data_IF_842456386581
#
_entry.id   IF_842456386581
#
_cell.length_a   1.000
_cell.length_b   1.000
_cell.length_c   1.000
_cell.angle_alpha   90.00
_cell.angle_beta   90.00
_cell.angle_gamma   90.00
#
_symmetry.space_group_name_H-M   'P 1'
#
loop_
_entity.id
_entity.type
_entity.pdbx_description
1 polymer ?
#
# COMPACT_ATOMS: atom_id res chain seq x y z
N UNK A 1 33.18 -17.91 2.78
CA UNK A 1 32.41 -18.65 2.31
C UNK A 1 31.33 -19.44 3.18
N UNK A 2 30.21 -19.37 2.98
CA UNK A 2 29.31 -19.09 1.97
C UNK A 2 27.72 -19.38 2.70
N UNK A 3 27.09 -17.88 2.42
CA UNK A 3 25.89 -18.12 2.71
C UNK A 3 25.05 -18.37 3.98
N UNK A 4 24.65 -17.40 4.69
CA UNK A 4 23.24 -17.29 5.62
C UNK A 4 22.11 -17.49 4.48
N UNK A 5 21.60 -18.98 5.54
CA UNK A 5 20.26 -19.15 5.54
C UNK A 5 18.99 -17.77 6.18
N UNK A 6 18.16 -17.66 5.19
CA UNK A 6 17.41 -16.38 5.40
C UNK A 6 15.84 -16.76 5.52
N UNK A 7 15.84 -17.16 7.23
CA UNK A 7 14.68 -17.27 7.82
C UNK A 7 14.25 -15.87 8.37
N UNK A 8 13.13 -15.63 7.50
CA UNK A 8 12.15 -14.06 8.19
C UNK A 8 10.82 -14.83 8.32
N UNK A 9 10.23 -15.57 9.70
CA UNK A 9 8.70 -16.03 9.45
C UNK A 9 8.16 -14.20 9.51
N UNK A 10 6.81 -13.55 8.87
CA UNK A 10 5.86 -13.07 9.35
C UNK A 10 4.59 -13.72 9.25
N UNK A 11 4.45 -14.00 11.11
CA UNK A 11 3.29 -14.39 11.51
C UNK A 11 2.46 -12.87 11.94
N UNK A 12 1.36 -13.11 11.47
CA UNK A 12 0.22 -12.39 12.37
C UNK A 12 -0.19 -13.03 12.97
N UNK A 13 -0.02 -13.44 14.09
CA UNK A 13 -0.94 -14.21 15.08
C UNK A 13 -0.70 -13.66 16.31
N UNK A 14 -2.13 -13.04 16.89
CA UNK A 14 -2.10 -12.30 18.01
C UNK A 14 -0.79 -12.29 18.98
N UNK A 15 -0.76 -11.16 19.34
CA UNK A 15 -0.06 -10.53 20.49
C UNK A 15 -0.40 -9.53 21.00
N UNK A 16 -1.33 -10.52 21.92
CA UNK A 16 -1.81 -9.48 23.12
C UNK A 16 -0.94 -9.01 24.30
N UNK A 17 0.15 -8.64 24.29
CA UNK A 17 1.16 -8.58 25.47
C UNK A 17 0.38 -7.33 26.61
N UNK A 18 -0.03 -7.54 27.05
CA UNK A 18 -0.53 -7.10 28.68
C UNK A 18 1.00 -6.92 29.68
N UNK A 19 1.07 -5.84 29.28
CA UNK A 19 1.70 -5.14 30.16
C UNK A 19 1.18 -4.89 31.82
N UNK A 20 0.77 -5.18 32.60
CA UNK A 20 0.57 -4.93 33.93
C UNK A 20 1.68 -4.15 34.71
N UNK A 21 1.19 -2.88 35.10
CA UNK A 21 2.21 -2.20 35.96
C UNK A 21 0.97 -1.50 36.95
N UNK A 22 1.47 -1.74 38.46
CA UNK A 22 0.51 -0.86 39.76
C UNK A 22 -0.89 -1.41 38.84
N UNK A 23 -1.78 -2.55 38.72
CA UNK A 23 -3.03 -3.03 38.57
C UNK A 23 -4.09 -2.17 37.35
N UNK A 24 -3.28 -1.72 36.86
CA UNK A 24 -4.16 -0.84 35.53
C UNK A 24 -3.80 -1.57 34.07
N UNK A 25 -4.62 -2.24 33.65
CA UNK A 25 -4.54 -2.75 32.24
C UNK A 25 -4.86 -2.06 30.85
N UNK A 26 -3.21 -1.17 30.54
CA UNK A 26 -3.19 -0.52 29.86
C UNK A 26 -3.23 -1.05 28.33
N UNK A 27 -4.12 -1.10 27.24
CA UNK A 27 -4.29 -1.82 26.00
C UNK A 27 -3.54 -0.23 25.31
N UNK A 28 -2.44 -1.09 25.31
CA UNK A 28 -1.29 -0.44 24.31
C UNK A 28 -2.00 -0.96 22.75
N UNK A 29 -3.20 0.00 22.42
CA UNK A 29 -3.52 0.05 21.16
C UNK A 29 -2.48 0.31 20.69
N UNK A 30 -1.49 -0.78 19.58
CA UNK A 30 -0.69 -0.36 18.89
C UNK A 30 -1.82 0.18 17.73
N UNK A 31 -2.24 1.66 17.17
CA UNK A 31 -2.64 2.17 16.75
C UNK A 31 -2.00 2.31 15.44
N UNK A 32 -2.18 1.51 14.45
CA UNK A 32 -2.06 0.90 13.43
C UNK A 32 -1.89 2.76 12.27
N UNK A 33 -0.55 2.38 11.90
CA UNK A 33 -1.01 3.65 11.04
C UNK A 33 -2.52 4.59 10.27
N UNK A 34 -2.93 5.30 10.65
CA UNK A 34 -4.32 4.91 10.35
C UNK A 34 -3.82 5.88 8.54
N UNK A 35 -4.02 4.86 8.07
CA UNK A 35 -3.87 5.50 6.35
C UNK A 35 -4.96 6.04 6.15
N UNK A 36 -4.95 7.56 5.92
CA UNK A 36 -6.03 8.52 5.36
C UNK A 36 -5.95 8.56 4.14
N UNK A 37 -6.76 8.09 2.99
CA UNK A 37 -6.53 8.08 1.81
C UNK A 37 -7.79 9.45 1.06
N UNK A 38 -7.29 10.29 0.66
CA UNK A 38 -8.01 11.50 -0.25
C UNK A 38 -8.45 11.05 -2.20
N UNK A 39 -9.03 11.90 -2.55
CA UNK A 39 -9.20 11.88 -3.88
C UNK A 39 -10.49 12.94 -4.39
N UNK A 40 -10.05 13.37 -5.73
CA UNK A 40 -11.19 13.94 -6.34
C UNK A 40 -12.39 12.95 -6.89
N UNK A 41 -13.74 13.16 -6.40
CA UNK A 41 -14.79 11.92 -6.85
C UNK A 41 -14.82 12.09 -8.36
N UNK A 42 -14.93 13.80 -8.89
CA UNK A 42 -14.86 13.31 -10.54
C UNK A 42 -13.76 12.59 -11.18
N UNK A 43 -12.67 12.74 -10.51
CA UNK A 43 -11.20 12.38 -11.19
C UNK A 43 -11.61 10.65 -10.50
N UNK A 44 -12.26 10.27 -9.90
CA UNK A 44 -12.12 8.55 -8.69
C UNK A 44 -13.46 8.07 -10.15
N UNK A 45 -14.35 9.00 -10.76
CA UNK A 45 -16.00 8.82 -11.72
C UNK A 45 -14.91 8.34 -13.29
N UNK A 46 -14.01 8.93 -13.17
CA UNK A 46 -13.29 9.06 -14.52
C UNK A 46 -12.24 8.21 -14.46
N UNK A 47 -11.26 7.74 -13.62
CA UNK A 47 -11.18 6.60 -13.26
C UNK A 47 -11.24 5.09 -13.60
N UNK A 48 -12.28 5.05 -12.55
CA UNK A 48 -12.75 3.68 -13.10
C UNK A 48 -13.83 3.50 -14.48
N UNK A 49 -14.24 4.49 -14.94
CA UNK A 49 -14.59 4.93 -16.11
C UNK A 49 -13.49 4.55 -17.36
N UNK A 50 -12.48 4.73 -17.23
CA UNK A 50 -11.12 5.03 -17.86
C UNK A 50 -10.56 3.32 -17.75
N UNK A 51 -10.07 3.15 -16.48
CA UNK A 51 -9.62 1.69 -16.33
C UNK A 51 -10.08 0.82 -15.50
N UNK A 52 -11.22 0.40 -15.24
CA UNK A 52 -12.10 -0.56 -14.52
C UNK A 52 -11.96 -0.89 -13.49
N UNK A 53 -11.37 0.36 -12.53
CA UNK A 53 -10.80 -0.25 -11.67
C UNK A 53 -11.01 1.17 -10.33
N UNK A 54 -11.35 0.80 -9.47
CA UNK A 54 -11.98 2.41 -8.32
C UNK A 54 -10.83 2.76 -7.55
N UNK A 55 -10.96 3.90 -7.13
CA UNK A 55 -10.05 4.24 -5.65
C UNK A 55 -10.02 3.55 -4.19
N UNK A 56 -11.36 3.14 -4.14
CA UNK A 56 -11.49 2.28 -2.90
C UNK A 56 -10.57 0.75 -3.19
N UNK A 57 -10.98 0.33 -4.27
CA UNK A 57 -10.58 -0.90 -4.78
C UNK A 57 -8.74 -0.54 -4.67
N UNK A 58 -8.08 0.79 -5.50
CA UNK A 58 -6.69 0.64 -5.26
C UNK A 58 -6.17 1.03 -3.88
N UNK A 59 -7.42 1.10 -2.58
CA UNK A 59 -6.13 1.30 -1.44
C UNK A 59 -5.92 0.25 -0.74
N UNK A 60 -6.43 -0.87 -1.45
CA UNK A 60 -6.13 -2.31 -0.25
C UNK A 60 -4.80 -2.83 -0.93
N UNK A 61 -4.17 -2.24 -2.33
CA UNK A 61 -2.85 -2.35 -2.43
C UNK A 61 -1.59 -2.10 -1.32
N UNK A 62 -1.84 -0.83 -0.64
CA UNK A 62 -1.54 -0.04 0.79
C UNK A 62 -1.01 -1.79 1.80
N UNK A 63 -2.46 -2.27 1.68
CA UNK A 63 -2.02 -3.19 2.56
C UNK A 63 -1.14 -4.77 2.26
N UNK A 64 -1.11 -5.04 0.87
CA UNK A 64 -0.50 -6.09 0.60
C UNK A 64 1.17 -6.03 1.16
N UNK A 65 1.61 -7.10 1.60
CA UNK A 65 2.96 -7.07 2.28
C UNK A 65 4.11 -6.82 1.06
N UNK A 66 3.50 -7.39 -0.40
CA UNK A 66 4.49 -7.12 -1.33
C UNK A 66 4.33 -6.18 -2.15
N UNK A 67 3.91 -4.90 -1.67
CA UNK A 67 3.53 -4.12 -2.71
C UNK A 67 5.39 -3.27 -3.19
N UNK A 68 5.08 -3.00 -3.95
CA UNK A 68 6.56 -2.26 -4.74
C UNK A 68 6.39 -0.71 -4.75
N UNK A 69 6.94 0.16 -3.96
CA UNK A 69 6.57 1.29 -4.19
C UNK A 69 8.12 2.00 -4.77
N UNK A 70 7.29 2.58 -6.02
CA UNK A 70 8.62 3.26 -7.06
C UNK A 70 8.27 5.03 -6.79
N UNK A 71 9.48 5.87 -6.12
CA UNK A 71 9.41 7.17 -6.35
C UNK A 71 9.87 7.17 -7.97
N UNK A 72 8.79 8.48 -8.60
CA UNK A 72 9.21 9.14 -9.68
C UNK A 72 9.80 10.46 -9.72
N UNK A 73 11.32 10.44 -9.41
CA UNK A 73 11.95 12.05 -9.58
C UNK A 73 11.31 13.15 -10.64
N UNK A 74 10.95 12.39 -11.99
CA UNK A 74 11.01 13.41 -12.99
C UNK A 74 9.31 14.11 -13.16
N UNK A 75 8.86 13.99 -12.39
CA UNK A 75 6.97 14.53 -13.02
C UNK A 75 6.51 15.42 -11.68
N UNK A 76 7.63 15.97 -11.20
CA UNK A 76 7.69 17.39 -10.08
C UNK A 76 8.74 18.33 -9.31
N UNK A 77 8.46 19.50 -9.87
CA UNK A 77 9.07 20.53 -9.32
C UNK A 77 9.12 21.09 -7.57
N UNK A 78 7.49 20.72 -7.24
CA UNK A 78 6.45 20.73 -6.40
C UNK A 78 5.93 20.06 -5.58
N UNK A 79 5.57 18.65 -6.03
CA UNK A 79 4.87 17.26 -5.59
C UNK A 79 5.51 15.98 -5.45
N UNK A 80 6.02 15.39 -4.43
CA UNK A 80 6.27 14.30 -4.48
C UNK A 80 5.53 13.03 -5.25
N UNK A 81 5.90 12.49 -6.50
CA UNK A 81 4.70 11.38 -6.96
C UNK A 81 5.41 9.77 -6.82
N UNK A 82 4.34 9.24 -6.51
CA UNK A 82 5.17 7.25 -6.04
C UNK A 82 3.82 6.56 -6.52
N UNK A 83 4.60 5.80 -6.92
CA UNK A 83 3.83 4.74 -7.59
C UNK A 83 3.96 2.78 -6.95
N UNK A 84 2.81 2.79 -6.46
CA UNK A 84 2.76 1.54 -5.89
C UNK A 84 2.57 0.45 -6.84
N UNK A 85 2.92 -0.71 -6.99
CA UNK A 85 2.50 -2.11 -7.50
C UNK A 85 2.41 -3.12 -6.89
N UNK A 86 0.86 -3.40 -6.24
CA UNK A 86 1.01 -4.31 -5.67
C UNK A 86 -0.61 -4.92 -5.84
N UNK A 87 -1.39 -6.34 -5.13
CA UNK A 87 -2.17 -6.92 -5.19
C UNK A 87 -3.23 -6.91 -4.89
N UNK A 88 -4.78 -5.92 -4.96
CA UNK A 88 -5.62 -5.67 -4.40
C UNK A 88 -6.73 -6.97 -3.90
N UNK A 89 -7.26 -7.10 -2.90
CA UNK A 89 -7.93 -7.58 -2.37
C UNK A 89 -9.20 -8.67 -3.61
N UNK A 90 -9.34 -7.91 -4.74
CA UNK A 90 -10.18 -8.77 -5.71
C UNK A 90 -9.02 -9.44 -6.51
N UNK A 91 -8.21 -9.57 -6.07
CA UNK A 91 -6.80 -10.47 -6.80
C UNK A 91 -6.63 -9.75 -7.90
N UNK A 92 -6.64 -8.16 -7.78
CA UNK A 92 -5.80 -7.88 -9.37
C UNK A 92 -4.51 -7.08 -9.20
N UNK A 93 -3.46 -7.48 -9.58
CA UNK A 93 -2.31 -6.24 -9.67
C UNK A 93 -2.66 -5.39 -9.97
N UNK A 94 -2.41 -4.03 -9.67
CA UNK A 94 -2.70 -2.75 -9.62
C UNK A 94 -1.30 -2.22 -9.60
N UNK A 95 -1.56 -0.65 -10.31
CA UNK A 95 -0.61 0.33 -10.11
C UNK A 95 -1.06 1.70 -10.02
N UNK A 96 -0.59 1.81 -8.74
CA UNK A 96 -1.64 3.27 -8.19
C UNK A 96 -0.45 4.38 -7.98
N UNK A 97 -0.86 5.71 -8.50
CA UNK A 97 0.12 6.61 -8.22
C UNK A 97 -0.60 7.74 -7.55
N UNK A 98 0.37 8.20 -6.61
CA UNK A 98 -0.42 8.83 -5.10
C UNK A 98 0.87 10.06 -4.70
N UNK A 99 0.24 10.69 -4.08
CA UNK A 99 1.22 12.01 -3.19
C UNK A 99 0.99 11.74 -1.79
N UNK A 100 1.99 12.15 -0.99
CA UNK A 100 1.95 12.02 0.47
C UNK A 100 1.51 13.56 0.90
N UNK A 101 0.97 13.87 1.76
CA UNK A 101 0.57 15.27 2.01
C UNK A 101 0.65 14.98 3.78
N UNK A 102 1.29 15.35 4.70
CA UNK A 102 1.45 14.54 5.90
C UNK A 102 1.06 13.34 6.18
N UNK A 103 -0.18 12.97 6.88
CA UNK A 103 -0.42 12.13 7.13
C UNK A 103 -1.68 11.23 6.43
N UNK A 104 -2.02 11.86 4.97
CA UNK A 104 -2.69 11.30 3.98
C UNK A 104 -2.33 11.33 2.82
N UNK A 105 -2.68 10.26 2.33
CA UNK A 105 -2.36 9.86 1.07
C UNK A 105 -3.74 10.39 -0.19
N UNK A 106 -3.19 11.04 -1.15
CA UNK A 106 -4.16 11.61 -1.51
C UNK A 106 -3.90 10.56 -3.45
N UNK A 107 -4.65 9.84 -3.43
CA UNK A 107 -4.61 9.30 -5.15
C UNK A 107 -4.87 9.76 -6.16
N UNK A 108 -3.87 9.67 -7.10
CA UNK A 108 -3.76 10.13 -8.33
C UNK A 108 -4.70 9.31 -9.55
N UNK A 109 -4.28 8.48 -9.53
CA UNK A 109 -4.56 7.07 -10.58
C UNK A 109 -4.68 5.76 -10.13
N UNK A 110 -5.26 4.77 -10.66
CA UNK A 110 -5.08 3.72 -10.18
C UNK A 110 -5.26 2.72 -12.09
N UNK A 111 -4.70 1.63 -12.16
CA UNK A 111 -4.93 0.53 -13.32
C UNK A 111 -4.38 -0.54 -12.94
N UNK A 112 -5.08 -1.67 -14.08
CA UNK A 112 -4.50 -2.60 -13.70
C UNK A 112 -2.74 -2.90 -14.38
N UNK A 113 -2.28 -3.60 -13.60
CA UNK A 113 -0.54 -4.17 -14.45
C UNK A 113 -0.83 -4.59 -15.42
N UNK A 114 0.27 -3.61 -16.49
CA UNK A 114 0.37 -4.90 -17.49
C UNK A 114 1.01 -6.08 -17.82
N UNK A 115 0.97 -6.95 -18.73
CA UNK A 115 1.76 -8.34 -17.89
C UNK A 115 3.03 -8.11 -18.14
N UNK A 116 3.42 -7.07 -18.66
CA UNK A 116 5.06 -7.01 -18.06
C UNK A 116 5.13 -6.68 -16.75
N UNK A 117 4.46 -5.83 -16.62
CA UNK A 117 4.31 -5.46 -15.08
C UNK A 117 3.86 -6.36 -13.72
N UNK A 118 3.00 -7.28 -14.07
CA UNK A 118 2.64 -8.11 -13.36
C UNK A 118 3.33 -9.18 -12.87
N UNK A 119 4.29 -9.60 -14.30
CA UNK A 119 5.59 -11.03 -13.97
C UNK A 119 6.34 -10.35 -13.60
N UNK A 120 6.91 -8.83 -13.43
CA UNK A 120 7.81 -8.25 -12.22
C UNK A 120 7.48 -8.47 -11.22
N UNK A 121 6.19 -7.65 -10.57
CA UNK A 121 5.59 -7.74 -9.62
C UNK A 121 5.87 -9.41 -8.89
N UNK A 122 5.20 -10.45 -9.22
CA UNK A 122 5.15 -12.16 -9.35
C UNK A 122 6.13 -12.76 -9.27
N UNK A 123 7.02 -11.81 -9.35
CA UNK A 123 9.19 -11.85 -9.56
C UNK A 123 9.54 -11.84 -8.01
N UNK A 124 9.23 -10.83 -7.59
CA UNK A 124 9.67 -10.05 -6.39
C UNK A 124 9.08 -10.72 -5.07
N UNK A 125 7.43 -11.41 -5.28
CA UNK A 125 6.97 -12.02 -4.15
C UNK A 125 7.45 -13.10 -3.92
#
# INVERSE_FOLDING_TARGET
>A
MTNHRADTQINYLQLSLTLVYNNECWRVGTKAPQLNFEWDDEKAKANLKKHGVSFDEATTVFIDPFSMTNYDPDHSVDEQRYIDIGNSDDGHVLVVAYTERGANIRLISCRKATPSERKLYEKSK
#
